data_IF_714678519894
#
_entry.id   IF_714678519894
#
_cell.length_a   1.000
_cell.length_b   1.000
_cell.length_c   1.000
_cell.angle_alpha   90.00
_cell.angle_beta   90.00
_cell.angle_gamma   90.00
#
_symmetry.space_group_name_H-M   'P 1'
#
loop_
_entity.id
_entity.type
_entity.pdbx_description
1 polymer ?
#
# COMPACT_ATOMS: atom_id res chain seq x y z
N UNK A 1 19.03 -16.44 4.79
CA UNK A 1 19.93 -14.69 4.45
C UNK A 1 20.79 -15.34 3.86
N UNK A 2 21.16 -14.40 2.65
CA UNK A 2 22.02 -14.65 2.10
C UNK A 2 23.29 -13.48 2.43
N UNK A 3 24.30 -13.34 2.88
CA UNK A 3 25.40 -12.14 2.58
C UNK A 3 25.57 -11.20 1.79
N UNK A 4 25.34 -10.03 2.16
CA UNK A 4 26.07 -8.57 1.05
C UNK A 4 27.30 -8.63 0.79
N UNK A 5 28.28 -9.57 1.98
CA UNK A 5 29.85 -9.47 1.52
C UNK A 5 30.92 -10.57 0.88
N UNK A 6 29.97 -11.65 0.16
CA UNK A 6 29.95 -12.37 -0.15
C UNK A 6 31.37 -12.40 -1.51
N UNK A 7 32.32 -12.51 -1.64
CA UNK A 7 33.44 -12.64 -2.59
C UNK A 7 33.06 -12.73 -4.08
N UNK A 8 32.25 -13.44 -4.52
CA UNK A 8 31.19 -13.25 -5.70
C UNK A 8 30.77 -11.85 -6.07
N UNK A 9 30.44 -11.18 -4.60
CA UNK A 9 29.98 -9.69 -5.29
C UNK A 9 31.12 -8.44 -5.60
N UNK A 10 30.46 -7.96 -6.52
CA UNK A 10 31.60 -6.45 -6.35
C UNK A 10 31.52 -5.90 -4.83
N UNK A 11 32.72 -5.63 -4.71
CA UNK A 11 33.17 -4.47 -3.61
C UNK A 11 32.58 -3.02 -4.55
N UNK A 12 31.62 -2.91 -3.24
CA UNK A 12 30.77 -0.87 -3.83
C UNK A 12 31.53 -0.17 -3.15
N UNK A 13 31.92 0.93 -3.18
CA UNK A 13 32.03 2.51 -2.46
C UNK A 13 30.98 3.22 -2.75
N UNK A 14 30.21 3.20 -1.49
CA UNK A 14 28.95 4.33 -1.79
C UNK A 14 29.18 5.97 -0.97
N UNK A 15 28.41 6.58 -1.00
CA UNK A 15 28.57 8.13 -0.20
C UNK A 15 27.44 8.06 -0.22
N UNK A 16 26.42 7.26 0.05
CA UNK A 16 24.57 8.15 0.24
C UNK A 16 24.47 8.97 1.00
N UNK A 17 23.38 10.20 0.58
CA UNK A 17 23.05 11.05 1.16
C UNK A 17 21.35 11.28 0.82
N UNK A 18 20.80 11.30 1.64
CA UNK A 18 19.30 11.74 1.58
C UNK A 18 18.63 13.23 1.80
N UNK A 19 17.50 13.49 1.28
CA UNK A 19 17.14 14.66 1.34
C UNK A 19 15.37 14.33 1.71
N UNK A 20 14.77 15.14 2.25
CA UNK A 20 12.67 14.95 2.17
C UNK A 20 12.46 16.31 2.10
N UNK A 21 11.60 16.61 0.93
CA UNK A 21 10.50 17.63 0.51
C UNK A 21 9.50 17.14 0.78
N UNK A 22 8.25 18.47 0.67
CA UNK A 22 7.04 18.02 0.42
C UNK A 22 6.90 17.78 -1.34
N UNK A 23 5.41 18.33 -1.76
CA UNK A 23 5.37 17.77 -2.82
C UNK A 23 5.73 19.01 -4.01
N UNK A 24 5.70 20.64 -3.09
CA UNK A 24 6.05 21.58 -3.61
C UNK A 24 7.43 21.78 -3.86
N UNK A 25 8.24 21.08 -3.26
CA UNK A 25 10.10 21.39 -2.83
C UNK A 25 10.34 22.10 -1.48
N UNK A 26 9.55 22.24 -0.91
CA UNK A 26 9.31 22.62 0.50
C UNK A 26 10.31 21.70 1.44
N UNK A 27 11.50 21.53 2.30
CA UNK A 27 12.04 20.88 3.41
C UNK A 27 11.37 20.85 4.21
N UNK A 28 11.27 19.45 4.48
CA UNK A 28 10.44 18.84 5.77
C UNK A 28 11.05 18.69 7.33
N UNK A 29 11.97 19.64 7.57
CA UNK A 29 12.74 20.00 8.67
C UNK A 29 11.79 20.54 9.02
N UNK A 30 11.67 20.41 10.84
CA UNK A 30 11.14 20.61 11.94
C UNK A 30 9.63 20.53 11.30
N UNK A 31 8.93 20.18 10.73
CA UNK A 31 7.83 20.27 10.71
C UNK A 31 6.82 19.03 11.39
N UNK A 32 5.70 19.21 11.17
CA UNK A 32 4.56 18.06 11.71
C UNK A 32 3.98 17.80 10.28
N UNK A 33 3.81 16.39 10.38
CA UNK A 33 3.26 16.07 9.04
C UNK A 33 1.69 15.13 9.56
N UNK A 34 0.64 15.54 8.49
CA UNK A 34 -0.41 14.56 8.93
C UNK A 34 -0.76 13.25 7.56
N UNK A 35 -1.86 12.54 8.40
CA UNK A 35 -2.10 11.59 7.55
C UNK A 35 -2.78 12.24 6.22
N UNK A 36 -2.22 11.65 4.88
CA UNK A 36 -2.26 12.60 3.79
C UNK A 36 -1.44 12.83 3.20
N UNK A 37 -0.67 13.49 3.59
CA UNK A 37 1.18 14.33 3.18
C UNK A 37 1.18 13.66 2.65
N UNK A 38 2.00 14.68 1.34
CA UNK A 38 2.83 13.44 0.40
C UNK A 38 4.49 13.94 0.75
N UNK A 39 5.21 13.13 0.96
CA UNK A 39 6.79 13.21 0.88
C UNK A 39 7.71 12.51 0.02
N UNK A 40 8.72 13.71 -0.85
CA UNK A 40 9.21 12.96 -1.70
C UNK A 40 10.64 12.88 -0.76
N UNK A 41 11.09 11.57 -0.90
CA UNK A 41 12.52 11.26 -0.76
C UNK A 41 13.60 11.19 -1.25
N UNK A 42 14.59 12.42 -1.91
CA UNK A 42 15.86 12.32 -2.68
C UNK A 42 16.49 11.46 -2.33
N UNK A 43 16.95 10.57 -3.33
CA UNK A 43 18.79 9.70 -2.75
C UNK A 43 19.71 10.00 -3.77
N UNK A 44 20.70 10.60 -3.89
CA UNK A 44 22.13 10.53 -4.33
C UNK A 44 23.11 9.24 -3.82
N UNK A 45 23.93 8.87 -4.72
CA UNK A 45 25.27 8.50 -3.80
C UNK A 45 25.57 6.79 -3.62
N UNK A 46 24.19 6.50 -3.68
CA UNK A 46 23.46 4.98 -3.47
C UNK A 46 24.39 4.18 -4.85
N UNK A 47 24.58 2.82 -4.75
CA UNK A 47 25.35 1.92 -5.81
C UNK A 47 23.90 0.95 -6.95
N UNK A 48 23.44 1.39 -7.65
CA UNK A 48 22.51 0.55 -7.84
C UNK A 48 23.24 -0.80 -8.68
N UNK A 49 24.37 -1.44 -7.73
CA UNK A 49 24.64 -2.69 -7.61
C UNK A 49 25.16 -3.28 -6.17
N UNK A 50 24.15 -2.53 -5.51
CA UNK A 50 24.43 -2.89 -4.09
C UNK A 50 23.42 -4.08 -3.78
N UNK A 51 22.92 -4.29 -2.66
CA UNK A 51 22.36 -5.26 -2.10
C UNK A 51 21.99 -6.64 -2.96
N UNK A 52 23.23 -7.41 -3.21
CA UNK A 52 22.43 -8.41 -3.67
C UNK A 52 22.44 -9.77 -3.33
N UNK A 53 22.73 -9.63 -1.72
CA UNK A 53 22.07 -10.41 -0.54
C UNK A 53 20.43 -10.67 -0.42
N UNK A 54 19.91 -11.00 1.07
CA UNK A 54 19.24 -10.91 1.46
C UNK A 54 17.97 -12.16 1.40
N UNK A 55 17.02 -11.88 1.42
CA UNK A 55 16.05 -13.34 1.27
C UNK A 55 15.71 -14.01 -0.50
N UNK A 56 15.71 -15.06 -0.45
CA UNK A 56 15.58 -15.67 -1.99
C UNK A 56 14.44 -15.45 -2.29
N UNK A 57 13.51 -14.58 -1.38
CA UNK A 57 12.03 -14.03 -2.73
C UNK A 57 11.85 -12.81 -2.13
N UNK A 58 11.36 -11.95 -2.54
CA UNK A 58 10.94 -11.77 -3.61
C UNK A 58 11.92 -11.51 -4.92
N UNK A 59 13.25 -10.91 -5.02
CA UNK A 59 14.33 -10.73 -5.62
C UNK A 59 15.05 -12.07 -6.02
N UNK A 60 15.37 -12.37 -6.74
CA UNK A 60 16.52 -13.48 -6.98
C UNK A 60 17.51 -13.06 -6.13
N UNK A 61 18.30 -14.11 -5.90
CA UNK A 61 19.51 -13.69 -5.02
C UNK A 61 20.86 -13.55 -6.51
N UNK A 62 21.53 -12.19 -5.87
CA UNK A 62 22.45 -11.84 -7.02
C UNK A 62 22.07 -10.89 -7.87
N UNK A 63 20.71 -10.29 -6.83
CA UNK A 63 20.02 -9.19 -8.48
C UNK A 63 20.16 -7.95 -6.85
N UNK A 64 20.46 -7.23 -7.59
CA UNK A 64 19.93 -5.93 -6.36
C UNK A 64 18.75 -6.14 -6.17
N UNK A 65 18.52 -5.75 -4.27
CA UNK A 65 17.30 -5.76 -3.65
C UNK A 65 16.80 -4.23 -3.90
N UNK A 66 17.62 -3.40 -4.10
CA UNK A 66 17.13 -2.07 -3.87
C UNK A 66 17.08 -1.63 -2.44
N UNK A 67 16.13 -0.30 -2.22
CA UNK A 67 15.85 0.40 -1.07
C UNK A 67 14.30 0.22 -0.76
N UNK A 68 14.08 0.24 0.55
CA UNK A 68 12.45 1.14 0.91
C UNK A 68 12.70 2.31 1.70
N UNK A 69 11.74 3.03 1.15
CA UNK A 69 11.70 4.29 1.50
C UNK A 69 10.01 4.45 1.82
N UNK A 70 9.73 5.14 3.40
CA UNK A 70 8.41 4.99 4.24
C UNK A 70 8.66 5.69 4.91
N UNK A 71 7.65 5.83 5.52
CA UNK A 71 7.46 7.02 6.90
C UNK A 71 6.77 6.22 7.78
N UNK A 72 7.20 6.18 9.15
CA UNK A 72 6.34 5.06 10.69
C UNK A 72 6.67 5.57 11.87
N UNK A 73 7.24 5.16 12.65
CA UNK A 73 7.82 4.73 13.98
C UNK A 73 8.07 3.75 13.95
N UNK A 74 9.39 3.65 14.46
CA UNK A 74 9.74 2.26 15.01
C UNK A 74 10.26 2.66 16.08
N UNK A 75 11.03 1.79 16.94
CA UNK A 75 12.01 1.85 18.24
C UNK A 75 13.05 2.24 18.05
N UNK A 76 13.73 2.68 19.19
CA UNK A 76 14.95 3.35 19.18
C UNK A 76 15.88 2.86 18.91
N UNK A 77 15.66 1.54 18.87
CA UNK A 77 16.90 0.20 18.35
C UNK A 77 16.18 -0.13 17.01
N UNK A 78 16.38 0.48 15.85
CA UNK A 78 15.55 0.27 14.41
C UNK A 78 16.81 -0.40 13.65
N UNK A 79 18.32 -0.11 13.62
CA UNK A 79 19.16 -0.38 12.86
C UNK A 79 19.01 -1.95 12.42
N UNK A 80 19.01 -2.34 11.15
CA UNK A 80 19.07 -3.90 10.36
C UNK A 80 20.23 -4.25 10.40
N UNK A 81 21.28 -3.46 10.07
CA UNK A 81 22.84 -3.54 9.93
C UNK A 81 22.99 -4.24 11.60
N UNK A 82 22.45 -3.58 12.62
CA UNK A 82 23.24 -4.29 13.91
C UNK A 82 22.33 -4.64 14.57
N UNK A 83 21.28 -5.68 13.73
CA UNK A 83 20.47 -6.79 13.93
C UNK A 83 18.95 -6.42 14.60
N UNK A 84 18.70 -5.58 14.33
CA UNK A 84 17.18 -5.36 14.88
C UNK A 84 16.41 -6.12 14.18
N UNK A 85 15.64 -6.63 15.29
CA UNK A 85 14.94 -7.50 14.98
C UNK A 85 13.70 -7.65 13.86
N UNK A 86 13.33 -7.78 12.47
CA UNK A 86 12.63 -8.12 11.56
C UNK A 86 10.84 -7.49 11.66
N UNK A 87 10.93 -8.08 13.05
CA UNK A 87 9.57 -7.63 13.55
C UNK A 87 8.97 -6.28 14.25
N UNK A 88 10.26 -6.22 14.50
CA UNK A 88 9.91 -4.13 14.91
C UNK A 88 10.50 -3.35 13.83
N UNK A 89 10.43 -3.76 12.86
CA UNK A 89 10.14 -2.88 11.47
C UNK A 89 9.13 -3.33 10.73
N UNK A 90 7.75 -4.26 11.21
CA UNK A 90 6.78 -4.23 10.38
C UNK A 90 6.11 -2.87 10.01
N UNK A 91 5.54 -2.77 8.52
CA UNK A 91 5.16 -2.35 7.98
C UNK A 91 4.23 -2.73 7.13
N UNK A 92 3.25 -1.71 6.47
CA UNK A 92 1.71 -1.67 5.37
C UNK A 92 2.79 -1.68 4.53
N UNK A 93 3.01 -2.97 3.79
CA UNK A 93 4.02 -3.37 2.24
C UNK A 93 3.06 -2.31 0.94
N UNK A 94 2.29 -1.97 1.35
CA UNK A 94 1.33 -1.17 0.20
C UNK A 94 1.76 0.67 0.78
N UNK A 95 2.15 0.88 1.57
CA UNK A 95 1.97 1.97 2.03
C UNK A 95 3.76 2.47 2.02
N UNK A 96 4.44 1.84 1.27
CA UNK A 96 6.29 1.98 1.10
C UNK A 96 6.32 2.39 -0.59
N UNK A 97 8.04 3.14 -0.39
CA UNK A 97 8.43 3.03 -2.05
C UNK A 97 9.55 1.69 -1.60
N UNK A 98 9.19 0.82 -2.78
CA UNK A 98 10.41 0.00 -3.46
C UNK A 98 11.30 0.52 -4.21
N UNK A 99 12.55 1.09 -4.14
CA UNK A 99 13.72 2.35 -4.75
C UNK A 99 13.86 0.88 -5.51
N UNK A 100 14.16 0.54 -6.62
CA UNK A 100 14.70 -0.35 -7.35
C UNK A 100 15.39 0.12 -8.65
N UNK A 101 16.39 -0.13 -8.83
CA UNK A 101 17.67 -0.46 -9.69
C UNK A 101 16.84 -0.57 -11.14
N UNK A 102 16.85 -0.78 -12.33
CA UNK A 102 16.64 -1.20 -13.76
C UNK A 102 16.73 -2.66 -13.42
N UNK A 103 15.98 -3.07 -13.59
CA UNK A 103 15.74 -5.03 -14.52
C UNK A 103 15.77 -5.18 -12.75
N UNK A 104 15.68 -5.00 -11.91
CA UNK A 104 15.46 -5.89 -10.27
C UNK A 104 13.93 -6.09 -10.63
N UNK A 105 13.17 -5.23 -11.00
CA UNK A 105 11.36 -5.47 -10.83
C UNK A 105 11.04 -6.98 -11.88
N UNK A 106 12.04 -6.50 -12.99
CA UNK A 106 11.74 -7.57 -14.16
C UNK A 106 12.48 -9.09 -13.80
N UNK A 107 13.07 -9.13 -13.00
CA UNK A 107 14.18 -10.39 -12.70
C UNK A 107 12.72 -11.13 -11.21
N UNK A 108 12.25 -10.22 -10.94
CA UNK A 108 10.76 -11.10 -10.24
C UNK A 108 9.83 -12.07 -10.72
N UNK A 109 10.64 -13.13 -10.87
CA UNK A 109 9.34 -14.42 -11.24
C UNK A 109 7.97 -13.96 -11.58
N UNK A 110 7.32 -13.89 -12.73
CA UNK A 110 5.58 -13.56 -12.32
C UNK A 110 5.21 -14.85 -13.33
N UNK A 111 5.14 -15.89 -12.21
CA UNK A 111 4.85 -17.21 -12.46
C UNK A 111 4.08 -17.37 -11.44
N UNK A 112 3.27 -18.93 -10.60
CA UNK A 112 2.30 -19.18 -10.04
C UNK A 112 2.54 -18.41 -8.67
N UNK A 113 3.58 -17.97 -8.27
CA UNK A 113 3.65 -17.15 -6.96
C UNK A 113 3.95 -15.71 -7.84
N UNK A 114 2.89 -14.70 -8.24
CA UNK A 114 3.41 -13.42 -8.58
C UNK A 114 3.31 -12.36 -7.89
N UNK A 115 4.63 -12.18 -7.05
CA UNK A 115 4.87 -10.83 -6.26
C UNK A 115 5.08 -10.09 -7.22
N UNK A 116 5.61 -9.90 -8.49
CA UNK A 116 5.96 -8.83 -9.14
C UNK A 116 4.97 -7.86 -9.03
N UNK A 117 3.78 -8.36 -10.15
CA UNK A 117 2.35 -7.41 -9.71
C UNK A 117 2.23 -6.62 -8.77
N UNK A 118 2.41 -7.31 -7.49
CA UNK A 118 1.72 -5.97 -5.86
C UNK A 118 3.20 -5.76 -5.86
N UNK A 119 4.50 -5.69 -6.49
CA UNK A 119 5.52 -4.86 -6.13
C UNK A 119 5.79 -4.15 -6.92
N UNK A 120 5.42 -4.21 -8.19
CA UNK A 120 5.73 -2.94 -9.39
C UNK A 120 4.62 -2.04 -9.10
N UNK A 121 3.67 -2.01 -7.91
CA UNK A 121 2.69 -0.83 -7.25
C UNK A 121 3.75 0.12 -6.68
N UNK A 122 4.58 -0.54 -6.06
CA UNK A 122 5.89 0.46 -4.91
C UNK A 122 6.80 0.51 -5.70
N UNK A 123 6.79 0.06 -7.02
CA UNK A 123 8.23 0.23 -7.19
C UNK A 123 8.74 1.80 -7.47
N UNK A 124 9.63 2.50 -7.18
CA UNK A 124 10.14 3.45 -7.79
C UNK A 124 11.49 3.34 -8.00
N UNK A 125 11.87 4.09 -9.44
CA UNK A 125 12.68 3.63 -9.93
C UNK A 125 14.45 4.79 -9.68
N UNK A 126 14.95 3.23 -9.42
CA UNK A 126 16.24 4.33 -9.31
C UNK A 126 17.53 4.43 -10.30
N UNK A 127 17.89 5.41 -10.61
CA UNK A 127 18.83 5.85 -11.64
C UNK A 127 20.23 5.18 -11.93
N UNK A 128 20.94 5.38 -13.05
CA UNK A 128 22.05 4.48 -13.35
C UNK A 128 23.22 4.86 -12.61
N UNK A 129 22.90 5.97 -12.08
CA UNK A 129 24.35 6.69 -11.72
C UNK A 129 23.82 7.01 -9.85
N UNK A 130 23.03 6.36 -9.36
CA UNK A 130 22.59 5.82 -7.77
C UNK A 130 21.75 6.93 -7.42
N UNK A 131 21.13 8.36 -8.18
CA UNK A 131 19.97 8.76 -7.55
C UNK A 131 18.75 8.38 -8.10
N UNK A 132 17.82 8.70 -7.08
CA UNK A 132 16.24 8.56 -7.10
C UNK A 132 15.44 9.99 -6.61
N UNK A 133 14.22 9.63 -6.76
CA UNK A 133 13.07 10.54 -5.52
C UNK A 133 12.23 9.56 -5.63
N UNK A 134 12.09 9.06 -4.53
CA UNK A 134 10.44 8.31 -4.19
C UNK A 134 9.54 9.28 -3.08
N UNK A 135 8.18 8.63 -3.95
CA UNK A 135 7.12 9.06 -3.62
C UNK A 135 6.45 8.30 -2.31
N UNK A 136 6.20 8.93 -1.05
CA UNK A 136 5.57 8.38 0.05
C UNK A 136 4.16 9.44 0.47
N UNK A 137 3.44 8.55 0.49
CA UNK A 137 1.92 9.04 1.13
C UNK A 137 1.98 9.05 2.62
N UNK A 138 1.72 9.76 3.82
CA UNK A 138 1.76 9.95 4.73
C UNK A 138 0.32 9.02 5.48
N UNK A 139 0.15 8.01 5.97
CA UNK A 139 -0.53 7.08 6.18
C UNK A 139 -0.09 5.75 7.00
N UNK A 140 0.41 6.17 8.08
CA UNK A 140 0.86 4.90 9.18
C UNK A 140 -0.41 4.33 9.87
N UNK A 141 0.03 2.79 9.91
CA UNK A 141 -0.62 1.80 11.05
C UNK A 141 -1.42 2.63 11.82
N UNK A 142 -2.53 2.16 12.67
CA UNK A 142 -3.14 2.28 14.34
C UNK A 142 -2.07 1.99 15.17
N UNK A 143 -1.37 1.17 15.15
CA UNK A 143 -0.54 0.47 16.03
C UNK A 143 0.72 0.62 15.19
N UNK A 144 1.59 1.38 15.52
CA UNK A 144 3.25 1.04 14.95
C UNK A 144 3.95 0.85 15.83
N UNK A 145 5.17 -0.15 15.29
CA UNK A 145 5.62 -0.68 16.38
C UNK A 145 6.62 0.24 17.72
N UNK A 146 6.61 1.41 17.33
CA UNK A 146 7.43 2.54 18.18
C UNK A 146 7.37 3.66 18.06
N UNK A 147 7.24 4.56 18.53
CA UNK A 147 7.77 5.78 18.89
C UNK A 147 8.51 6.95 18.07
N UNK A 148 9.43 6.73 17.68
CA UNK A 148 10.02 7.44 16.38
C UNK A 148 9.91 7.73 15.50
N UNK A 149 8.47 9.05 15.36
CA UNK A 149 8.22 9.25 14.09
C UNK A 149 9.59 9.57 13.13
N UNK A 150 9.05 9.59 12.06
CA UNK A 150 10.09 10.22 10.67
C UNK A 150 10.33 9.10 9.39
N UNK A 151 11.21 9.51 8.30
CA UNK A 151 11.26 8.76 6.90
C UNK A 151 12.76 8.01 7.79
N UNK A 152 12.39 6.86 7.00
CA UNK A 152 13.02 5.41 6.75
C UNK A 152 13.50 5.08 5.61
N UNK A 153 14.85 4.96 5.39
CA UNK A 153 15.21 4.31 4.28
C UNK A 153 16.34 3.50 4.61
N UNK A 154 16.31 2.17 4.33
CA UNK A 154 16.94 0.98 4.35
C UNK A 154 16.89 0.26 3.08
N UNK A 155 17.81 -1.02 3.30
CA UNK A 155 18.05 -2.00 2.13
C UNK A 155 16.84 -2.42 2.28
N UNK A 156 15.94 -2.81 0.91
CA UNK A 156 15.23 -3.86 0.48
C UNK A 156 15.60 -5.09 0.93
N UNK A 157 14.55 -5.84 1.32
CA UNK A 157 13.95 -7.79 1.32
C UNK A 157 15.64 -8.32 1.92
N UNK A 158 15.68 -8.08 2.58
CA UNK A 158 16.55 -8.18 4.25
C UNK A 158 18.22 -8.07 3.67
N UNK A 159 18.43 -8.11 2.33
CA UNK A 159 19.81 -7.19 2.67
C UNK A 159 20.37 -6.29 4.11
N UNK A 160 21.27 -6.28 4.51
CA UNK A 160 22.30 -5.91 5.29
C UNK A 160 23.84 -4.63 4.57
N UNK A 161 22.51 -3.52 4.49
CA UNK A 161 24.00 -2.51 4.38
C UNK A 161 23.91 -0.72 5.30
N UNK A 162 24.91 -1.40 6.70
CA UNK A 162 24.74 -0.19 7.15
C UNK A 162 24.48 1.58 6.48
N UNK A 163 25.42 1.58 5.61
CA UNK A 163 26.07 2.92 4.62
C UNK A 163 24.26 3.46 3.86
N UNK A 164 23.67 2.61 4.00
CA UNK A 164 22.23 2.74 3.50
C UNK A 164 20.57 3.03 4.44
N UNK A 165 21.45 2.94 5.33
CA UNK A 165 20.34 3.23 6.46
C UNK A 165 20.12 4.83 7.07
N UNK A 166 18.97 5.17 6.46
CA UNK A 166 18.97 6.78 7.10
C UNK A 166 17.56 6.78 8.05
N UNK A 167 17.59 7.42 9.28
CA UNK A 167 16.85 7.87 9.72
C UNK A 167 16.36 9.24 9.55
N UNK A 168 15.53 10.05 9.26
CA UNK A 168 15.25 11.40 9.26
C UNK A 168 13.96 11.67 10.14
N UNK A 169 14.02 12.08 11.52
CA UNK A 169 13.32 12.51 12.09
C UNK A 169 11.78 13.30 11.48
N UNK A 170 10.56 13.27 11.69
CA UNK A 170 9.50 13.93 11.34
C UNK A 170 8.19 13.93 12.09
N UNK A 171 7.61 14.76 12.77
CA UNK A 171 6.61 14.41 13.77
C UNK A 171 5.55 14.15 13.35
N UNK A 172 4.91 12.88 14.14
CA UNK A 172 3.72 12.92 13.41
C UNK A 172 2.22 13.69 13.78
N UNK A 173 1.36 14.42 13.36
CA UNK A 173 0.06 14.74 14.25
C UNK A 173 -1.27 13.20 13.53
N UNK A 174 -1.86 12.81 14.31
CA UNK A 174 -3.09 12.42 14.21
C UNK A 174 -4.33 12.96 13.89
N UNK A 175 -4.23 14.70 14.31
CA UNK A 175 -5.14 15.26 14.07
C UNK A 175 -5.32 15.35 11.98
N UNK A 176 -6.50 15.54 11.64
CA UNK A 176 -6.80 16.04 10.58
C UNK A 176 -5.99 16.79 9.96
N UNK A 177 -5.33 16.86 8.89
CA UNK A 177 -4.45 18.25 7.95
C UNK A 177 -5.28 18.44 7.17
N UNK A 178 -4.74 19.32 5.96
CA UNK A 178 -5.08 19.55 4.31
C UNK A 178 -5.78 18.58 3.78
N UNK A 179 -4.87 17.60 4.13
CA UNK A 179 -4.61 16.48 2.69
C UNK A 179 -5.19 15.10 3.84
N UNK A 180 -5.59 15.34 4.76
CA UNK A 180 -6.61 14.37 5.58
C UNK A 180 -7.56 13.62 4.96
N UNK A 181 -8.07 12.58 3.99
CA UNK A 181 -9.29 11.95 3.58
C UNK A 181 -9.89 11.86 4.75
N UNK A 182 -11.58 12.80 3.98
CA UNK A 182 -12.37 12.30 5.09
C UNK A 182 -13.14 11.44 5.98
N UNK A 183 -13.12 10.94 6.89
CA UNK A 183 -13.70 9.46 7.11
C UNK A 183 -14.91 8.98 6.64
N UNK A 184 -14.72 7.76 6.14
CA UNK A 184 -15.36 6.74 5.73
C UNK A 184 -17.08 6.91 6.24
N UNK A 185 -17.84 6.80 5.89
CA UNK A 185 -19.37 6.88 6.64
C UNK A 185 -20.02 5.49 6.18
N UNK A 186 -20.69 4.98 6.68
CA UNK A 186 -21.66 3.61 6.32
C UNK A 186 -22.63 3.68 5.00
N UNK A 187 -22.59 4.28 4.45
CA UNK A 187 -23.96 4.41 3.42
C UNK A 187 -24.76 3.68 3.24
N UNK A 188 -23.97 2.97 2.62
CA UNK A 188 -24.22 1.43 1.77
C UNK A 188 -23.77 0.17 2.44
N UNK A 189 -24.49 -0.38 3.20
CA UNK A 189 -24.01 -1.63 3.75
C UNK A 189 -24.36 -3.04 2.91
N UNK A 190 -23.04 -3.64 2.72
CA UNK A 190 -23.12 -5.11 1.26
C UNK A 190 -22.51 -6.13 2.63
N UNK A 191 -23.08 -7.38 2.40
CA UNK A 191 -22.53 -8.67 2.90
C UNK A 191 -21.63 -8.90 2.17
N UNK A 192 -20.68 -9.73 3.53
CA UNK A 192 -19.27 -10.29 1.83
C UNK A 192 -19.03 -11.65 3.06
N UNK A 193 -19.97 -12.06 3.26
CA UNK A 193 -19.55 -13.47 4.00
C UNK A 193 -18.86 -14.46 3.24
N UNK A 194 -18.65 -14.56 1.60
CA UNK A 194 -17.89 -15.58 0.52
C UNK A 194 -16.91 -14.72 0.58
N UNK A 195 -16.45 -13.24 0.49
CA UNK A 195 -14.78 -12.75 0.92
C UNK A 195 -14.53 -13.29 2.29
N UNK A 196 -14.79 -13.36 3.15
CA UNK A 196 -14.31 -13.30 4.56
C UNK A 196 -14.36 -14.70 4.51
N UNK A 197 -15.25 -16.10 4.31
CA UNK A 197 -14.96 -17.04 4.45
C UNK A 197 -13.81 -17.90 3.01
N UNK A 198 -13.25 -16.49 2.31
CA UNK A 198 -12.19 -16.79 1.25
C UNK A 198 -10.97 -16.69 1.63
N UNK A 199 -11.08 -15.56 2.32
CA UNK A 199 -9.74 -15.54 3.40
C UNK A 199 -9.55 -16.19 4.35
N UNK A 200 -10.26 -16.60 5.26
CA UNK A 200 -10.19 -17.43 6.39
C UNK A 200 -9.30 -18.59 5.62
N UNK A 201 -10.13 -19.48 4.68
CA UNK A 201 -9.62 -20.54 4.58
C UNK A 201 -8.04 -20.96 3.96
N UNK A 202 -8.29 -19.58 2.96
CA UNK A 202 -6.61 -18.99 2.36
C UNK A 202 -5.79 -18.36 3.09
N UNK A 203 -6.21 -18.21 4.50
CA UNK A 203 -4.98 -17.56 5.31
C UNK A 203 -4.44 -15.93 4.79
N UNK A 204 -5.59 -15.65 4.17
CA UNK A 204 -5.46 -14.07 3.50
C UNK A 204 -6.07 -13.27 4.46
N UNK A 205 -6.87 -11.79 3.78
CA UNK A 205 -7.50 -10.89 4.50
C UNK A 205 -8.74 -10.16 3.72
N UNK A 206 -9.11 -9.35 4.36
CA UNK A 206 -10.29 -9.10 3.50
C UNK A 206 -10.04 -7.46 4.27
N UNK A 207 -9.67 -6.50 3.61
CA UNK A 207 -9.34 -4.65 3.77
C UNK A 207 -9.96 -3.98 3.05
N UNK A 208 -10.27 -2.72 3.82
CA UNK A 208 -11.28 -1.69 3.14
C UNK A 208 -10.46 -0.80 3.33
N UNK A 209 -10.49 0.32 2.10
CA UNK A 209 -9.91 1.88 1.96
C UNK A 209 -10.69 2.50 1.10
N UNK A 210 -10.51 3.97 0.52
CA UNK A 210 -10.80 4.71 -0.01
C UNK A 210 -12.32 5.27 -0.07
N UNK A 211 -13.41 4.92 0.94
CA UNK A 211 -13.95 5.41 1.19
C UNK A 211 -15.07 4.21 1.96
N UNK A 212 -14.62 2.94 1.75
CA UNK A 212 -14.91 1.31 2.44
C UNK A 212 -14.27 1.37 3.64
N UNK A 213 -15.43 0.61 4.54
CA UNK A 213 -14.99 0.26 6.37
C UNK A 213 -15.89 -0.90 6.04
N UNK A 214 -14.79 -1.71 7.15
CA UNK A 214 -14.81 -3.07 7.31
C UNK A 214 -15.71 -2.86 8.52
N UNK A 215 -16.95 -3.10 8.83
CA UNK A 215 -18.03 -3.41 9.70
C UNK A 215 -17.95 -4.29 11.07
N UNK A 216 -17.83 -5.55 10.40
CA UNK A 216 -17.91 -6.77 11.27
C UNK A 216 -16.68 -7.83 10.24
N UNK A 217 -17.08 -9.35 10.65
CA UNK A 217 -16.70 -10.40 9.89
C UNK A 217 -17.80 -10.89 8.70
N UNK A 218 -18.57 -10.40 8.33
CA UNK A 218 -19.67 -10.50 7.78
C UNK A 218 -19.81 -9.30 6.86
N UNK A 219 -19.82 -7.91 6.74
CA UNK A 219 -20.41 -6.83 6.17
C UNK A 219 -19.30 -5.74 6.06
N UNK A 220 -19.08 -5.02 4.88
CA UNK A 220 -18.63 -3.47 4.32
C UNK A 220 -19.62 -2.68 3.89
N UNK A 221 -19.51 -1.71 4.43
CA UNK A 221 -19.65 -0.26 4.25
C UNK A 221 -19.29 0.37 2.96
N UNK A 222 -19.50 1.15 2.60
CA UNK A 222 -19.03 2.15 1.42
C UNK A 222 -19.30 3.47 1.27
N UNK A 223 -18.68 4.68 1.38
CA UNK A 223 -19.46 5.59 1.53
C UNK A 223 -19.64 6.39 0.62
N UNK A 224 -21.06 7.07 0.33
CA UNK A 224 -21.90 8.22 -0.39
C UNK A 224 -21.10 8.84 -1.34
N UNK A 225 -21.18 8.56 -2.22
CA UNK A 225 -20.23 9.68 -2.99
C UNK A 225 -21.58 10.94 -3.88
N UNK A 226 -22.02 11.58 -3.04
CA UNK A 226 -22.65 12.92 -3.70
C UNK A 226 -22.63 13.65 -4.71
N UNK A 227 -21.52 13.96 -4.73
CA UNK A 227 -20.21 14.74 -5.66
C UNK A 227 -20.35 14.64 -7.38
N UNK A 228 -20.59 12.50 -7.30
CA UNK A 228 -20.13 12.27 -8.47
C UNK A 228 -22.01 11.77 -8.86
N UNK A 229 -23.05 12.12 -8.18
CA UNK A 229 -24.04 11.98 -8.73
C UNK A 229 -24.84 13.55 -9.80
N UNK A 230 -25.11 12.66 -10.71
CA UNK A 230 -26.00 13.95 -11.78
C UNK A 230 -27.62 14.14 -12.10
N UNK A 231 -28.42 13.75 -11.15
CA UNK A 231 -29.64 13.97 -11.15
C UNK A 231 -30.60 12.99 -12.11
N UNK A 232 -29.56 11.49 -12.29
CA UNK A 232 -30.11 10.70 -13.14
C UNK A 232 -30.83 9.99 -12.09
N UNK A 233 -31.01 9.82 -10.80
CA UNK A 233 -31.65 9.17 -9.85
C UNK A 233 -30.68 7.94 -9.48
N UNK A 234 -29.47 8.25 -10.25
CA UNK A 234 -28.10 6.55 -9.81
C UNK A 234 -27.76 7.19 -8.35
N UNK A 235 -27.49 6.28 -7.58
CA UNK A 235 -26.69 6.89 -6.49
C UNK A 235 -25.59 6.36 -6.16
N UNK A 236 -24.21 7.14 -6.25
CA UNK A 236 -22.72 6.62 -5.99
C UNK A 236 -22.33 6.20 -4.64
N UNK A 237 -21.66 5.27 -4.48
CA UNK A 237 -20.89 5.17 -3.53
C UNK A 237 -19.38 4.68 -3.52
N UNK A 238 -18.40 5.57 -3.02
CA UNK A 238 -17.23 5.33 -3.21
C UNK A 238 -16.47 4.55 -1.73
N UNK A 239 -15.18 3.36 -2.51
CA UNK A 239 -15.26 2.39 -1.43
C UNK A 239 -14.48 1.31 -2.35
N UNK A 240 -13.31 0.54 -1.93
CA UNK A 240 -12.85 -0.91 -2.09
C UNK A 240 -12.40 -1.55 -1.29
N UNK A 241 -13.19 -2.66 -1.69
CA UNK A 241 -12.48 -3.90 -0.70
C UNK A 241 -12.16 -4.82 -1.38
N UNK A 242 -10.44 -5.04 -0.90
CA UNK A 242 -9.86 -5.98 -1.19
C UNK A 242 -9.83 -7.57 -0.80
N UNK A 243 -9.96 -8.31 -1.03
CA UNK A 243 -9.71 -9.64 -0.41
C UNK A 243 -8.57 -10.85 -1.08
N UNK A 244 -7.71 -11.07 -0.38
CA UNK A 244 -6.39 -11.22 -0.75
C UNK A 244 -6.24 -13.49 0.12
N UNK A 245 -5.84 -13.87 -0.92
CA UNK A 245 -5.06 -14.97 -0.24
C UNK A 245 -3.89 -14.88 0.40
N UNK A 246 -3.03 -15.95 1.36
CA UNK A 246 -1.79 -15.87 1.79
C UNK A 246 -0.79 -15.85 0.39
N UNK A 247 0.01 -14.86 0.44
CA UNK A 247 1.38 -14.50 -0.13
C UNK A 247 0.45 -14.34 -1.33
N UNK A 248 -0.53 -12.96 -1.75
CA UNK A 248 -1.02 -12.57 -2.74
C UNK A 248 -1.32 -13.60 -3.88
N UNK A 249 -1.72 -14.94 -3.63
CA UNK A 249 -1.94 -15.63 -4.68
C UNK A 249 -2.72 -15.88 -5.31
N UNK A 250 -4.07 -15.48 -4.49
CA UNK A 250 -5.06 -14.04 -5.01
C UNK A 250 -5.32 -13.10 -4.55
N UNK A 251 -6.02 -12.25 -5.78
CA UNK A 251 -6.70 -10.90 -5.06
C UNK A 251 -7.47 -10.07 -5.65
N UNK A 252 -8.74 -10.30 -5.16
CA UNK A 252 -9.65 -9.86 -5.68
C UNK A 252 -10.38 -8.46 -5.10
N UNK A 253 -10.83 -7.34 -6.30
CA UNK A 253 -11.27 -6.31 -5.40
C UNK A 253 -12.86 -6.26 -5.55
N UNK A 254 -13.49 -5.33 -4.82
CA UNK A 254 -15.02 -4.96 -5.26
C UNK A 254 -14.72 -3.45 -5.08
N UNK A 255 -15.25 -2.53 -5.77
CA UNK A 255 -14.88 -1.11 -5.40
C UNK A 255 -16.56 -0.22 -6.18
N UNK A 256 -16.65 0.92 -5.78
CA UNK A 256 -17.54 1.82 -6.14
C UNK A 256 -19.09 1.57 -6.78
N UNK A 257 -19.39 0.79 -6.02
CA UNK A 257 -20.62 0.49 -5.60
C UNK A 257 -22.02 1.20 -6.11
N UNK A 258 -23.12 1.43 -7.27
CA UNK A 258 -23.64 2.38 -7.33
C UNK A 258 -25.30 1.44 -7.58
N UNK A 259 -26.21 2.37 -6.83
CA UNK A 259 -27.64 1.95 -7.05
C UNK A 259 -28.38 2.52 -8.04
N UNK A 260 -28.84 1.56 -9.25
CA UNK A 260 -29.47 2.11 -10.33
C UNK A 260 -30.97 2.06 -10.29
N UNK A 261 -31.72 3.24 -10.19
CA UNK A 261 -32.88 2.84 -10.29
C UNK A 261 -33.75 2.24 -11.48
N UNK A 262 -34.78 0.99 -11.06
CA UNK A 262 -35.36 0.26 -12.30
C UNK A 262 -37.17 0.83 -12.01
N UNK A 263 -37.44 0.60 -13.26
CA UNK A 263 -38.99 1.12 -13.44
C UNK A 263 -40.37 0.75 -12.24
N UNK A 264 -39.60 -0.73 -11.81
CA UNK A 264 -40.61 -1.54 -10.80
C UNK A 264 -40.23 -0.67 -9.37
N UNK A 265 -39.24 0.43 -9.18
CA UNK A 265 -39.18 1.00 -7.99
C UNK A 265 -37.94 0.12 -7.20
N UNK A 266 -37.59 -1.02 -7.68
CA UNK A 266 -36.27 -1.61 -7.33
C UNK A 266 -34.97 -0.80 -7.43
N UNK A 267 -33.82 -1.27 -7.22
CA UNK A 267 -32.57 -0.70 -7.19
C UNK A 267 -31.51 -2.00 -8.05
N UNK A 268 -31.13 -1.66 -9.32
CA UNK A 268 -29.82 -2.21 -9.31
C UNK A 268 -28.61 -2.06 -8.82
N UNK A 269 -27.76 -2.96 -8.14
CA UNK A 269 -26.79 -3.00 -7.66
C UNK A 269 -25.79 -3.52 -8.92
N UNK A 270 -24.38 -2.47 -8.87
CA UNK A 270 -23.37 -2.62 -9.94
C UNK A 270 -22.78 -2.57 -9.03
N UNK A 271 -21.02 -2.67 -9.58
CA UNK A 271 -19.84 -2.34 -8.92
C UNK A 271 -18.98 -2.71 -9.85
N UNK A 272 -17.36 -2.12 -9.62
CA UNK A 272 -16.00 -2.43 -10.33
C UNK A 272 -15.84 -3.80 -9.63
N UNK A 273 -15.64 -5.10 -10.20
CA UNK A 273 -15.05 -6.04 -10.02
C UNK A 273 -13.56 -6.28 -10.50
N UNK A 274 -12.51 -6.86 -10.08
CA UNK A 274 -11.51 -7.16 -11.01
C UNK A 274 -11.56 -8.54 -12.00
N UNK A 275 -11.06 -8.34 -13.07
CA UNK A 275 -11.46 -9.08 -14.10
C UNK A 275 -10.47 -10.53 -13.91
N UNK A 276 -10.16 -10.91 -12.57
CA UNK A 276 -9.46 -11.90 -12.98
C UNK A 276 -9.16 -12.20 -11.15
N UNK A 277 -8.82 -13.42 -11.28
CA UNK A 277 -8.82 -13.98 -9.38
C UNK A 277 -7.64 -13.09 -8.67
N UNK A 278 -7.14 -12.48 -9.60
CA UNK A 278 -5.12 -12.30 -8.72
C UNK A 278 -5.13 -11.23 -9.55
N UNK A 279 -6.03 -10.07 -9.81
CA UNK A 279 -5.57 -8.45 -10.49
C UNK A 279 -6.16 -7.71 -9.61
N UNK A 280 -6.47 -7.61 -8.35
CA UNK A 280 -7.05 -7.04 -7.45
C UNK A 280 -7.76 -5.34 -8.11
N UNK A 281 -6.76 -4.03 -7.65
CA UNK A 281 -7.34 -2.86 -8.80
C UNK A 281 -6.41 -2.62 -9.73
N UNK A 282 -6.27 -3.37 -10.37
CA UNK A 282 -5.39 -3.34 -11.49
C UNK A 282 -6.52 -2.85 -12.87
N UNK A 283 -7.15 -4.37 -12.54
CA UNK A 283 -8.04 -4.71 -13.85
C UNK A 283 -9.53 -4.53 -13.70
N UNK A 284 -10.01 -3.83 -13.55
CA UNK A 284 -12.00 -3.55 -12.56
C UNK A 284 -12.71 -3.67 -14.16
N UNK A 285 -14.17 -4.14 -13.95
CA UNK A 285 -15.13 -4.18 -14.47
C UNK A 285 -16.01 -3.68 -13.95
N UNK A 286 -17.18 -2.70 -14.44
CA UNK A 286 -18.44 -2.34 -13.77
C UNK A 286 -19.27 -3.54 -14.22
N UNK A 287 -20.36 -4.59 -13.17
CA UNK A 287 -20.77 -5.60 -13.64
C UNK A 287 -22.27 -5.55 -12.52
N UNK A 288 -23.35 -5.91 -12.67
CA UNK A 288 -24.04 -6.18 -12.21
C UNK A 288 -23.83 -7.07 -10.81
N UNK A 289 -24.00 -6.72 -9.97
CA UNK A 289 -24.03 -7.43 -7.85
C UNK A 289 -25.40 -8.37 -7.76
N UNK A 290 -26.59 -7.34 -7.87
CA UNK A 290 -27.47 -7.94 -7.42
C UNK A 290 -29.16 -7.24 -7.75
N UNK A 291 -30.10 -7.47 -7.78
CA UNK A 291 -31.21 -6.38 -7.06
C UNK A 291 -31.67 -6.46 -5.71
N UNK A 292 -32.07 -5.40 -5.02
CA UNK A 292 -32.52 -4.95 -4.22
C UNK A 292 -33.54 -3.93 -4.17
N UNK A 293 -34.80 -4.57 -3.33
CA UNK A 293 -35.98 -3.77 -2.99
C UNK A 293 -36.15 -2.24 -2.78
N UNK A 294 -37.05 -1.36 -3.19
CA UNK A 294 -37.12 -0.49 -2.67
C UNK A 294 -36.99 -0.21 -0.81
N UNK A 295 -37.53 -0.61 -0.28
CA UNK A 295 -37.66 -1.13 1.53
C UNK A 295 -36.29 -1.36 2.19
N UNK A 296 -35.57 -2.26 1.17
CA UNK A 296 -34.31 -2.43 0.91
C UNK A 296 -33.20 -1.77 0.98
N UNK A 297 -33.31 -0.98 0.13
CA UNK A 297 -32.51 0.60 -0.09
C UNK A 297 -32.50 1.33 0.74
N UNK A 298 -34.15 1.48 1.22
CA UNK A 298 -34.25 2.71 2.46
C UNK A 298 -33.80 2.37 3.53
N UNK A 299 -33.68 1.22 3.96
CA UNK A 299 -32.90 0.14 5.21
C UNK A 299 -31.24 0.44 5.06
N UNK A 300 -31.01 0.44 3.92
CA UNK A 300 -29.64 0.87 3.89
C UNK A 300 -28.80 2.46 4.57
N UNK A 301 -30.02 2.99 4.40
CA UNK A 301 -30.20 4.73 4.67
C UNK A 301 -29.82 5.12 6.12
N UNK A 302 -30.31 3.86 7.21
CA UNK A 302 -30.93 4.09 8.46
C UNK A 302 -29.74 3.35 9.44
N UNK A 303 -28.74 2.88 8.86
CA UNK A 303 -27.81 2.09 9.31
C UNK A 303 -26.51 2.82 10.26
#
# INVERSE_FOLDING_TARGET
MIPDDLPIFPKITENPQISVTFEDGTLVEGATVHRGDVLLVHGIGFSPKANQGGFPLPVPPGVPNGLYALYGAFPAHWKPSEGADPSTRTHPHDRMAWVMPEGTLDSIPAGAIDMRRSIARQEQRMNADGSFTARIVVDPPETTPGDNWGVYVYPGAGSINAAEEFYIPLNYSPEPGANTPAPPQPDLLLDADLAFRFAEITKGGVNAKNGATKLDAHRMAFTRDAAAENGDGVRKYKGTVITTARFTLAEVAVADPWLIPQPDGSYLITGLISRSYNVGTDEMVRVPLGLITAAQAADQVRG
#
